data_IF_924805646601
#
_entry.id   IF_924805646601
#
_cell.length_a   1.000
_cell.length_b   1.000
_cell.length_c   1.000
_cell.angle_alpha   90.00
_cell.angle_beta   90.00
_cell.angle_gamma   90.00
#
_symmetry.space_group_name_H-M   'P 1'
#
loop_
_entity.id
_entity.type
_entity.pdbx_description
1 polymer ?
#
# COMPACT_ATOMS: atom_id res chain seq x y z
N UNK A 1 32.99 -5.44 26.70
CA UNK A 1 32.66 -6.99 26.19
C UNK A 1 31.45 -6.87 25.07
N UNK A 2 31.56 -7.42 24.09
CA UNK A 2 30.63 -7.59 23.09
C UNK A 2 29.59 -7.94 23.67
N UNK A 3 27.61 -7.93 22.86
CA UNK A 3 26.92 -8.53 23.12
C UNK A 3 26.17 -8.09 21.58
N UNK A 4 26.23 -8.16 20.59
CA UNK A 4 25.34 -7.89 19.51
C UNK A 4 24.25 -8.71 19.65
N UNK A 5 22.98 -7.56 19.85
CA UNK A 5 21.63 -8.51 19.39
C UNK A 5 21.24 -8.29 18.19
N UNK A 6 21.35 -9.52 17.46
CA UNK A 6 20.64 -9.14 15.88
C UNK A 6 18.73 -9.72 16.08
N UNK A 7 18.07 -8.36 15.72
CA UNK A 7 17.05 -8.53 15.83
C UNK A 7 16.31 -9.85 14.82
N UNK A 8 15.88 -10.65 15.16
CA UNK A 8 14.99 -11.80 14.31
C UNK A 8 14.05 -11.41 12.87
N UNK A 9 14.35 -11.26 11.95
CA UNK A 9 13.62 -11.22 10.73
C UNK A 9 12.49 -11.67 10.49
N UNK A 10 11.32 -10.97 10.10
CA UNK A 10 9.94 -11.76 10.04
C UNK A 10 10.15 -12.77 9.07
N UNK A 11 9.61 -13.78 10.07
CA UNK A 11 9.26 -14.77 8.99
C UNK A 11 8.58 -14.54 7.45
N UNK A 12 8.96 -15.21 6.36
CA UNK A 12 8.15 -15.19 5.25
C UNK A 12 7.08 -15.98 5.31
N UNK A 13 5.64 -15.66 5.38
CA UNK A 13 4.52 -16.28 4.92
C UNK A 13 4.25 -16.48 4.10
N UNK A 14 5.01 -17.46 3.19
CA UNK A 14 4.65 -17.82 1.98
C UNK A 14 2.77 -18.11 1.71
N UNK A 15 2.11 -17.42 1.54
CA UNK A 15 0.77 -17.65 0.71
C UNK A 15 1.03 -18.16 -0.64
N UNK A 16 1.39 -19.49 -0.33
CA UNK A 16 1.48 -20.41 -1.86
C UNK A 16 -0.02 -20.61 -2.02
N UNK A 17 -0.60 -19.29 -3.06
CA UNK A 17 -1.76 -19.46 -4.12
C UNK A 17 -1.05 -19.87 -4.98
N UNK A 18 -1.25 -21.36 -5.50
CA UNK A 18 -0.94 -22.09 -7.03
C UNK A 18 -0.86 -21.41 -8.31
N UNK A 19 0.31 -20.75 -8.70
CA UNK A 19 0.74 -20.45 -10.04
C UNK A 19 0.07 -21.54 -10.82
N UNK A 20 0.21 -22.69 -10.65
CA UNK A 20 0.01 -23.80 -11.43
C UNK A 20 -1.22 -24.08 -12.03
N UNK A 21 -2.77 -23.38 -11.31
CA UNK A 21 -4.22 -23.64 -11.74
C UNK A 21 -4.07 -22.47 -12.97
N UNK A 22 -3.79 -21.40 -13.04
CA UNK A 22 -3.47 -20.35 -14.13
C UNK A 22 -3.33 -20.75 -15.22
N UNK A 23 -1.80 -21.53 -15.47
CA UNK A 23 -1.38 -21.98 -16.10
C UNK A 23 -2.08 -22.54 -16.97
N UNK A 24 -2.16 -23.57 -16.24
CA UNK A 24 -3.24 -24.85 -17.21
C UNK A 24 -4.24 -24.19 -17.83
N UNK A 25 -5.01 -23.57 -17.01
CA UNK A 25 -6.20 -22.62 -18.09
C UNK A 25 -5.81 -22.12 -19.10
N UNK A 26 -5.28 -21.37 -19.29
CA UNK A 26 -4.97 -20.59 -20.57
C UNK A 26 -3.86 -22.13 -21.43
N UNK A 27 -3.54 -22.42 -21.18
CA UNK A 27 -2.88 -23.89 -21.81
C UNK A 27 -4.07 -24.36 -22.54
N UNK A 28 -4.98 -24.67 -21.60
CA UNK A 28 -6.64 -25.49 -22.31
C UNK A 28 -7.34 -24.49 -23.51
N UNK A 29 -7.46 -23.35 -23.12
CA UNK A 29 -8.03 -22.83 -24.14
C UNK A 29 -7.44 -22.89 -25.54
N UNK A 30 -6.44 -22.30 -25.38
CA UNK A 30 -5.03 -22.30 -26.95
C UNK A 30 -4.94 -23.98 -27.14
N UNK A 31 -5.16 -24.46 -26.50
CA UNK A 31 -5.27 -26.05 -26.70
C UNK A 31 -6.56 -26.89 -27.23
N UNK A 32 -7.48 -26.34 -26.49
CA UNK A 32 -8.62 -26.33 -27.50
C UNK A 32 -9.11 -25.91 -28.68
N UNK A 33 -8.51 -24.34 -28.82
CA UNK A 33 -8.66 -24.33 -30.20
C UNK A 33 -7.58 -25.18 -31.36
N UNK A 34 -6.60 -26.14 -30.69
CA UNK A 34 -6.08 -26.68 -31.64
C UNK A 34 -6.81 -27.78 -31.80
N UNK A 35 -7.31 -28.72 -30.84
CA UNK A 35 -7.51 -29.96 -30.63
C UNK A 35 -9.22 -29.75 -31.31
N UNK A 36 -9.53 -28.98 -31.50
CA UNK A 36 -11.03 -28.91 -32.53
C UNK A 36 -10.64 -29.19 -33.96
N UNK A 37 -9.40 -29.30 -34.93
CA UNK A 37 -8.53 -29.51 -35.82
C UNK A 37 -7.97 -30.83 -35.86
N UNK A 38 -8.65 -31.57 -35.08
CA UNK A 38 -8.22 -32.99 -34.40
C UNK A 38 -9.05 -34.40 -35.46
N UNK A 39 -10.29 -33.88 -36.35
CA UNK A 39 -10.64 -34.77 -36.58
C UNK A 39 -11.28 -34.31 -37.91
N UNK A 40 -10.43 -34.36 -39.02
CA UNK A 40 -10.14 -34.02 -40.30
C UNK A 40 -8.72 -34.93 -41.01
N UNK A 41 -8.42 -35.73 -41.34
CA UNK A 41 -7.33 -36.62 -42.11
C UNK A 41 -7.06 -35.07 -43.47
N UNK A 42 -5.90 -34.54 -42.92
CA UNK A 42 -4.65 -33.88 -43.92
C UNK A 42 -3.43 -33.11 -43.31
N UNK A 43 -2.64 -33.39 -44.74
CA UNK A 43 -1.44 -33.44 -44.09
C UNK A 43 -1.17 -31.66 -43.44
N UNK A 44 -0.78 -31.67 -42.41
CA UNK A 44 -0.43 -30.21 -42.08
C UNK A 44 0.97 -29.26 -42.80
N UNK A 45 0.26 -28.74 -43.99
CA UNK A 45 1.42 -27.86 -44.21
C UNK A 45 2.21 -26.89 -43.24
N UNK A 46 3.43 -26.63 -43.57
CA UNK A 46 4.13 -25.81 -42.36
C UNK A 46 3.72 -24.51 -42.23
N UNK A 47 3.28 -23.80 -41.09
CA UNK A 47 2.66 -22.43 -40.60
C UNK A 47 3.30 -21.44 -42.76
N UNK A 48 2.37 -20.69 -42.80
CA UNK A 48 2.76 -19.94 -42.89
C UNK A 48 3.98 -18.53 -42.44
N UNK A 49 4.61 -17.96 -43.40
CA UNK A 49 5.51 -17.15 -43.09
C UNK A 49 4.32 -15.42 -42.02
N UNK A 50 3.60 -15.47 -42.79
CA UNK A 50 2.94 -14.65 -42.34
C UNK A 50 1.87 -14.82 -40.81
N UNK A 51 1.64 -16.19 -40.70
CA UNK A 51 1.05 -17.32 -39.43
C UNK A 51 2.11 -17.14 -38.36
N UNK A 52 3.43 -17.04 -38.59
CA UNK A 52 4.76 -17.07 -37.64
C UNK A 52 4.78 -15.55 -37.09
N UNK A 53 4.47 -14.89 -38.39
CA UNK A 53 4.73 -13.27 -37.68
C UNK A 53 3.42 -12.90 -36.88
N UNK A 54 2.40 -13.17 -37.31
CA UNK A 54 1.74 -12.84 -36.36
C UNK A 54 1.77 -13.65 -35.00
N UNK A 55 1.82 -14.89 -34.72
CA UNK A 55 2.10 -15.77 -33.45
C UNK A 55 3.30 -14.85 -32.24
N UNK A 56 4.39 -14.20 -33.09
CA UNK A 56 5.47 -13.79 -32.97
C UNK A 56 5.14 -12.38 -31.96
N UNK A 57 4.49 -11.37 -32.79
CA UNK A 57 4.12 -10.21 -32.33
C UNK A 57 2.83 -10.66 -31.45
N UNK A 58 1.95 -11.54 -31.07
CA UNK A 58 0.79 -11.94 -30.06
C UNK A 58 2.04 -12.08 -28.82
N UNK A 59 2.65 -13.01 -28.83
CA UNK A 59 3.64 -13.59 -28.14
C UNK A 59 4.00 -12.59 -27.11
N UNK A 60 5.39 -11.50 -28.30
CA UNK A 60 5.98 -10.27 -27.76
C UNK A 60 4.72 -9.27 -27.20
N UNK A 61 3.50 -8.90 -27.20
CA UNK A 61 2.87 -8.16 -26.75
C UNK A 61 1.42 -9.03 -24.95
N UNK A 62 1.66 -10.25 -25.60
CA UNK A 62 1.44 -10.66 -24.34
C UNK A 62 2.31 -10.70 -23.23
N UNK A 63 3.33 -11.05 -23.45
CA UNK A 63 4.96 -10.65 -22.42
C UNK A 63 4.91 -8.96 -21.98
N UNK A 64 4.49 -8.38 -22.81
CA UNK A 64 4.61 -6.67 -22.31
C UNK A 64 3.21 -6.07 -21.36
N UNK A 65 2.22 -6.86 -21.96
CA UNK A 65 0.96 -7.15 -20.81
C UNK A 65 0.86 -7.69 -19.01
N UNK A 66 1.95 -9.03 -19.71
CA UNK A 66 2.38 -9.44 -18.14
C UNK A 66 2.85 -8.56 -17.70
N UNK A 67 4.28 -8.26 -17.93
CA UNK A 67 5.38 -7.41 -17.71
C UNK A 67 4.52 -6.21 -16.58
N UNK A 68 3.80 -5.35 -17.51
CA UNK A 68 3.15 -4.12 -16.97
C UNK A 68 1.91 -4.93 -16.28
N UNK A 69 1.31 -5.70 -15.98
CA UNK A 69 0.28 -5.91 -14.92
C UNK A 69 1.39 -6.24 -13.98
N UNK A 70 2.13 -7.23 -13.86
CA UNK A 70 3.03 -7.74 -12.79
C UNK A 70 3.90 -6.58 -12.41
N UNK A 71 3.75 -5.46 -12.91
CA UNK A 71 4.98 -4.01 -12.20
C UNK A 71 3.45 -3.46 -11.35
N UNK A 72 2.44 -3.18 -11.77
CA UNK A 72 1.25 -2.75 -11.40
C UNK A 72 0.89 -3.49 -9.79
N UNK A 73 0.92 -4.90 -10.10
CA UNK A 73 0.57 -5.87 -8.99
C UNK A 73 1.78 -5.86 -7.88
N UNK A 74 3.14 -5.61 -8.16
CA UNK A 74 4.32 -5.22 -7.53
C UNK A 74 4.35 -4.01 -6.71
N UNK A 75 3.46 -2.83 -7.16
CA UNK A 75 3.24 -1.37 -6.64
C UNK A 75 2.38 -1.61 -5.72
N UNK A 76 0.94 -2.55 -6.00
CA UNK A 76 -0.37 -2.74 -4.99
C UNK A 76 0.05 -3.44 -3.94
N UNK A 77 1.03 -3.80 -4.44
CA UNK A 77 1.18 -4.92 -2.75
C UNK A 77 2.77 -4.54 -2.05
N UNK A 78 3.54 -3.64 -2.45
CA UNK A 78 4.33 -2.48 -2.05
C UNK A 78 3.28 -1.84 -0.73
N UNK A 79 2.40 -1.26 -1.84
CA UNK A 79 1.32 -0.22 -1.01
C UNK A 79 0.81 -0.72 -0.16
N UNK A 80 0.33 -1.40 -0.76
CA UNK A 80 -0.74 -2.88 0.51
C UNK A 80 0.37 -2.76 2.10
N UNK A 81 1.13 -3.25 1.65
CA UNK A 81 2.52 -3.89 2.86
C UNK A 81 2.64 -2.42 3.64
N UNK A 82 3.20 -1.58 2.93
CA UNK A 82 3.44 0.11 4.06
C UNK A 82 1.99 0.58 4.40
N UNK A 83 1.24 0.57 4.02
CA UNK A 83 -0.28 0.75 4.66
C UNK A 83 -1.19 -0.43 5.96
N UNK A 84 -0.15 -1.78 5.85
CA UNK A 84 -0.93 -2.29 6.44
C UNK A 84 -1.05 -1.90 8.49
N UNK A 85 -1.92 -2.42 8.90
CA UNK A 85 -2.12 -2.26 10.28
C UNK A 85 -1.41 -3.25 11.49
N UNK A 86 -0.37 -1.80 12.32
CA UNK A 86 0.89 -2.83 12.94
C UNK A 86 0.30 -2.81 13.89
N UNK A 87 -0.50 -4.28 14.15
CA UNK A 87 -0.79 -5.09 14.94
C UNK A 87 -0.05 -5.36 15.81
N UNK A 88 1.43 -5.75 15.62
CA UNK A 88 2.43 -6.21 16.31
C UNK A 88 3.04 -5.39 16.99
N UNK A 89 3.17 -4.17 16.28
CA UNK A 89 4.19 -3.06 17.05
C UNK A 89 3.02 -2.67 18.34
N UNK A 90 2.07 -2.40 18.14
CA UNK A 90 1.05 -1.82 18.79
C UNK A 90 0.34 -3.24 20.38
N UNK A 91 0.91 -4.70 19.92
CA UNK A 91 0.87 -5.28 21.39
C UNK A 91 2.16 -5.68 21.72
N UNK A 92 3.10 -5.17 21.66
CA UNK A 92 4.09 -5.08 22.01
C UNK A 92 4.62 -3.90 22.67
N UNK A 93 4.34 -2.64 22.32
CA UNK A 93 4.75 -1.49 22.73
C UNK A 93 3.57 -0.39 22.96
N UNK A 94 2.27 -0.89 22.52
CA UNK A 94 1.10 0.10 22.84
C UNK A 94 0.60 0.99 21.82
N UNK A 95 -0.20 1.53 21.20
CA UNK A 95 -0.86 2.03 20.41
C UNK A 95 -0.30 3.22 20.14
N UNK A 96 0.42 4.13 21.11
CA UNK A 96 0.84 5.49 20.63
C UNK A 96 2.36 5.16 19.84
N UNK A 97 3.22 4.48 20.39
CA UNK A 97 4.27 4.17 19.96
C UNK A 97 3.88 3.34 18.40
N UNK A 98 2.98 2.62 18.08
CA UNK A 98 2.81 2.03 16.94
C UNK A 98 2.59 3.25 15.73
N UNK A 99 1.49 3.86 16.62
CA UNK A 99 0.92 5.02 15.48
C UNK A 99 2.24 5.88 15.33
N UNK A 100 3.23 6.30 16.02
CA UNK A 100 4.78 6.87 15.99
C UNK A 100 5.22 6.53 14.98
N UNK A 101 5.26 4.83 14.91
CA UNK A 101 6.34 3.82 13.65
C UNK A 101 5.82 4.07 12.68
N UNK A 102 4.45 3.65 12.73
CA UNK A 102 3.91 3.37 11.81
C UNK A 102 3.96 5.10 10.70
N UNK A 103 3.64 6.10 11.22
CA UNK A 103 4.23 7.73 11.01
C UNK A 103 5.46 7.80 10.28
N UNK A 104 6.54 7.21 10.73
CA UNK A 104 7.84 7.52 10.50
C UNK A 104 8.47 6.60 9.45
N UNK A 105 7.70 5.45 9.47
CA UNK A 105 7.90 4.55 8.53
C UNK A 105 7.14 4.72 7.24
N UNK A 106 6.63 5.58 6.69
CA UNK A 106 5.29 6.25 5.71
C UNK A 106 6.59 7.37 5.09
N UNK A 107 7.07 7.95 6.10
CA UNK A 107 7.99 9.04 5.74
C UNK A 107 7.91 10.15 6.09
N UNK A 108 6.53 10.54 7.22
CA UNK A 108 5.78 11.12 7.94
C UNK A 108 6.74 11.82 8.92
N UNK A 109 5.66 13.02 9.80
CA UNK A 109 6.44 13.26 10.87
C UNK A 109 4.95 13.38 12.11
N UNK A 110 5.43 13.58 13.00
CA UNK A 110 4.56 13.81 14.16
C UNK A 110 4.71 14.51 15.53
N UNK A 111 4.14 14.69 16.35
CA UNK A 111 4.20 15.30 17.72
C UNK A 111 3.38 15.02 18.56
N UNK A 112 4.41 14.23 19.96
CA UNK A 112 3.44 13.84 21.42
C UNK A 112 2.59 15.29 21.52
N UNK A 113 1.64 14.79 22.76
CA UNK A 113 0.43 15.79 23.19
C UNK A 113 1.70 16.90 23.73
N UNK A 114 1.49 18.10 24.55
CA UNK A 114 1.94 19.20 24.87
C UNK A 114 3.97 18.75 24.12
N UNK A 115 4.41 18.58 23.61
CA UNK A 115 5.90 18.53 23.19
C UNK A 115 5.53 19.18 21.69
N UNK A 116 7.05 20.48 22.07
CA UNK A 116 7.39 21.73 21.19
C UNK A 116 7.62 20.69 20.27
N UNK A 117 8.77 19.20 19.79
CA UNK A 117 9.59 18.87 19.08
C UNK A 117 9.06 17.88 17.96
N UNK A 118 9.48 18.15 16.88
CA UNK A 118 8.63 16.75 15.96
C UNK A 118 9.89 15.73 15.99
N UNK A 119 8.71 15.06 15.77
CA UNK A 119 9.62 13.59 15.48
C UNK A 119 9.59 13.17 13.79
N UNK A 120 10.49 12.70 13.04
CA UNK A 120 10.66 12.77 11.29
C UNK A 120 12.24 11.88 10.69
N UNK A 121 11.15 11.00 9.81
CA UNK A 121 12.73 10.31 9.08
C UNK A 121 13.37 11.53 8.84
N UNK A 122 14.85 10.92 8.32
CA UNK A 122 15.99 11.91 7.37
C UNK A 122 15.32 11.34 6.06
N UNK A 123 16.77 12.43 5.08
CA UNK A 123 15.87 12.28 3.76
C UNK A 123 16.42 10.63 3.11
N UNK A 124 16.83 9.41 4.00
CA UNK A 124 17.43 8.26 4.42
C UNK A 124 16.73 7.49 4.47
N UNK A 125 15.09 7.63 5.16
CA UNK A 125 14.44 6.83 5.99
C UNK A 125 14.94 6.25 7.33
N UNK A 126 15.51 6.75 7.40
CA UNK A 126 16.27 6.50 8.95
C UNK A 126 15.43 8.00 9.97
N UNK A 127 15.20 7.36 11.15
CA UNK A 127 14.62 8.43 12.13
C UNK A 127 15.22 8.12 13.55
N UNK A 128 15.43 8.69 14.58
CA UNK A 128 15.50 8.51 16.28
C UNK A 128 14.74 7.59 16.76
N UNK A 129 15.45 6.57 17.68
CA UNK A 129 14.34 5.53 18.31
C UNK A 129 13.72 6.74 19.95
N UNK A 130 14.29 7.55 20.07
CA UNK A 130 13.74 8.68 21.10
C UNK A 130 12.38 8.77 21.55
N UNK A 131 11.81 8.23 20.16
CA UNK A 131 10.24 8.31 20.70
C UNK A 131 9.37 7.40 21.64
N UNK A 132 10.32 6.18 21.74
CA UNK A 132 10.22 5.02 22.27
C UNK A 132 10.35 5.58 24.04
N UNK A 133 10.75 6.89 24.47
CA UNK A 133 10.64 7.43 25.96
C UNK A 133 9.46 7.95 26.28
N UNK A 134 8.16 8.28 25.12
CA UNK A 134 7.19 8.84 25.84
C UNK A 134 5.98 7.62 24.93
N UNK A 135 6.05 6.56 26.47
CA UNK A 135 5.28 5.93 26.73
C UNK A 135 3.63 6.29 26.99
N UNK A 136 2.95 5.34 26.74
CA UNK A 136 1.34 5.93 27.08
C UNK A 136 1.38 7.74 26.95
N UNK A 137 2.07 8.19 25.67
CA UNK A 137 1.96 9.55 25.55
C UNK A 137 1.43 9.99 24.24
N UNK A 138 -0.16 10.31 23.54
CA UNK A 138 -0.78 10.38 22.62
C UNK A 138 0.22 11.01 21.31
N UNK A 139 -0.06 11.16 20.02
CA UNK A 139 0.26 11.48 19.19
C UNK A 139 -0.97 12.45 18.58
N UNK A 140 -0.42 14.04 19.06
CA UNK A 140 -2.01 14.92 18.52
C UNK A 140 -1.56 15.32 16.87
N UNK A 141 -0.51 15.38 16.69
CA UNK A 141 0.02 15.82 15.41
C UNK A 141 0.73 15.28 14.59
N UNK A 142 -0.07 15.45 13.32
CA UNK A 142 0.53 14.25 12.35
C UNK A 142 0.70 14.85 10.79
N UNK A 143 1.75 14.89 10.26
CA UNK A 143 2.44 15.45 9.08
C UNK A 143 2.81 14.04 8.12
N UNK A 144 1.93 14.04 7.08
CA UNK A 144 1.55 12.82 6.55
C UNK A 144 1.87 13.19 4.57
N UNK A 145 2.50 14.42 4.55
CA UNK A 145 2.49 15.00 3.08
C UNK A 145 3.33 14.42 2.47
N UNK A 146 2.89 14.62 1.39
CA UNK A 146 4.01 13.89 -0.04
C UNK A 146 4.32 11.84 0.22
N UNK A 147 3.18 11.52 1.17
CA UNK A 147 3.88 10.02 1.70
C UNK A 147 2.30 9.36 0.56
N UNK A 148 2.46 7.77 0.95
CA UNK A 148 1.58 7.09 0.48
C UNK A 148 0.61 6.82 0.98
N UNK A 149 0.15 7.62 1.95
CA UNK A 149 -0.91 7.13 3.13
C UNK A 149 -2.18 6.64 2.04
N UNK A 150 -3.08 6.06 2.80
CA UNK A 150 -4.59 5.50 2.38
C UNK A 150 -5.24 5.27 3.53
N UNK A 151 -6.91 4.92 3.11
CA UNK A 151 -7.69 4.79 3.99
C UNK A 151 -7.40 3.51 5.06
N UNK A 152 -6.70 2.39 4.26
CA UNK A 152 -6.16 1.54 5.18
C UNK A 152 -5.36 2.04 6.17
N UNK A 153 -4.35 2.37 5.35
CA UNK A 153 -3.21 3.07 6.80
C UNK A 153 -3.51 4.37 7.92
N UNK A 154 -4.90 4.60 7.37
CA UNK A 154 -5.44 5.74 8.52
C UNK A 154 -6.20 4.85 10.01
N UNK A 155 -6.32 3.72 9.71
CA UNK A 155 -6.34 2.99 10.85
C UNK A 155 -5.38 2.76 11.91
N UNK A 156 -4.39 2.99 11.73
CA UNK A 156 -3.08 2.92 12.09
C UNK A 156 -3.35 4.24 13.16
N UNK A 157 -3.79 5.60 12.98
CA UNK A 157 -3.63 6.63 13.49
C UNK A 157 -5.17 6.79 14.63
N UNK A 158 -6.43 6.08 14.20
CA UNK A 158 -7.55 5.54 14.78
C UNK A 158 -7.57 6.00 16.49
N UNK A 159 -6.77 5.70 16.95
CA UNK A 159 -6.68 5.82 18.64
C UNK A 159 -6.08 7.02 19.08
N UNK A 160 -5.58 7.51 18.51
CA UNK A 160 -4.72 8.90 18.86
C UNK A 160 -5.45 9.93 18.91
N UNK A 161 -5.73 11.35 19.33
CA UNK A 161 -6.74 12.13 19.54
C UNK A 161 -6.06 13.39 18.90
N UNK A 162 -5.97 12.92 17.52
CA UNK A 162 -5.45 14.09 16.79
C UNK A 162 -5.94 15.25 16.42
N UNK A 163 -4.98 16.33 16.55
CA UNK A 163 -5.70 17.85 16.19
C UNK A 163 -5.48 18.41 15.24
N UNK A 164 -3.94 17.89 14.63
CA UNK A 164 -3.52 18.52 13.11
C UNK A 164 -3.67 16.99 12.34
N UNK A 165 -3.94 16.99 11.33
CA UNK A 165 -3.70 16.15 10.25
C UNK A 165 -3.30 16.89 9.05
N UNK A 166 -2.36 16.45 8.56
CA UNK A 166 -1.48 17.39 6.73
C UNK A 166 -1.64 15.71 6.29
N UNK A 167 -1.95 15.82 5.11
CA UNK A 167 -1.62 14.84 3.65
C UNK A 167 -1.79 15.41 2.68
N UNK A 168 -1.17 16.91 2.47
CA UNK A 168 -0.85 17.46 0.98
C UNK A 168 -0.50 16.38 0.47
N UNK A 169 -0.60 16.40 -1.16
CA UNK A 169 -0.15 15.81 -2.24
C UNK A 169 0.15 14.51 -2.12
N UNK A 170 -0.51 13.98 -1.11
CA UNK A 170 -0.90 12.63 -1.24
C UNK A 170 -1.83 11.89 -2.05
N UNK A 171 -1.19 10.89 -3.05
CA UNK A 171 -1.81 10.31 -4.24
C UNK A 171 -2.71 9.45 -3.84
N UNK A 172 -2.87 8.66 -2.64
CA UNK A 172 -3.76 7.85 -2.41
C UNK A 172 -4.94 8.00 -1.70
N UNK A 173 -4.78 9.30 -1.20
CA UNK A 173 -5.64 9.38 -0.17
C UNK A 173 -6.89 10.29 -1.59
N UNK A 174 -8.20 9.32 -1.35
CA UNK A 174 -9.24 9.90 -1.78
C UNK A 174 -10.69 9.49 -1.15
N UNK A 175 -11.61 9.79 -1.68
CA UNK A 175 -13.19 10.00 -0.98
C UNK A 175 -13.52 8.97 0.01
N UNK A 176 -12.94 8.15 -0.16
CA UNK A 176 -13.31 6.93 1.39
C UNK A 176 -12.29 7.22 2.62
N UNK A 177 -11.08 7.67 2.45
CA UNK A 177 -9.85 8.35 3.19
C UNK A 177 -10.71 9.41 4.06
N UNK A 178 -11.21 10.49 3.43
CA UNK A 178 -12.13 11.37 3.74
C UNK A 178 -13.37 10.82 4.93
N UNK A 179 -13.87 9.79 4.28
CA UNK A 179 -14.76 9.11 4.63
C UNK A 179 -14.89 8.70 6.20
N UNK A 180 -13.41 8.14 6.51
CA UNK A 180 -12.24 7.94 7.27
C UNK A 180 -12.54 8.51 8.46
N UNK A 181 -12.20 9.80 8.33
CA UNK A 181 -12.21 10.79 9.15
C UNK A 181 -13.09 11.36 9.84
N UNK A 182 -14.24 10.75 9.98
CA UNK A 182 -15.23 11.12 11.19
C UNK A 182 -14.81 10.00 12.67
N UNK A 183 -13.85 9.13 12.66
CA UNK A 183 -13.65 8.57 13.81
C UNK A 183 -12.23 9.67 14.50
N UNK A 184 -11.73 10.87 14.12
CA UNK A 184 -11.37 12.42 14.68
C UNK A 184 -12.38 13.15 14.65
N UNK A 185 -13.55 12.96 14.84
CA UNK A 185 -14.90 13.87 14.50
C UNK A 185 -14.70 14.91 16.12
N UNK A 186 -14.10 14.10 17.14
CA UNK A 186 -14.02 15.17 18.40
C UNK A 186 -12.45 15.37 19.06
N UNK A 187 -11.62 15.78 17.97
CA UNK A 187 -10.48 15.77 18.44
C UNK A 187 -9.57 16.79 17.27
N UNK A 188 -10.19 16.69 16.28
CA UNK A 188 -9.57 17.23 14.31
C UNK A 188 -9.86 18.53 14.69
N UNK A 189 -8.98 19.73 14.26
CA UNK A 189 -9.10 20.88 14.54
C UNK A 189 -8.58 21.53 12.95
N UNK A 190 -7.47 20.62 12.22
CA UNK A 190 -6.95 21.70 11.25
C UNK A 190 -6.46 19.92 10.28
N UNK A 191 -7.21 20.12 9.22
CA UNK A 191 -6.63 19.37 8.32
C UNK A 191 -6.49 19.68 6.94
N UNK A 192 -5.27 19.64 6.10
CA UNK A 192 -4.60 19.64 4.95
C UNK A 192 -4.41 18.77 4.21
N UNK A 193 -5.88 19.16 3.07
CA UNK A 193 -6.03 17.82 2.19
C UNK A 193 -5.79 18.20 1.04
N UNK A 194 -4.75 19.64 0.63
CA UNK A 194 -4.21 20.50 -0.35
C UNK A 194 -3.72 19.06 -1.75
N UNK A 195 -3.85 19.66 -2.74
CA UNK A 195 -3.09 18.76 -3.84
C UNK A 195 -3.20 17.46 -4.26
N UNK A 196 -4.19 16.67 -3.38
CA UNK A 196 -4.96 15.48 -3.41
C UNK A 196 -5.56 14.90 -4.64
N UNK A 197 -5.11 14.58 -5.75
CA UNK A 197 -5.74 14.08 -6.99
C UNK A 197 -6.59 13.50 -6.95
N UNK A 198 -6.99 12.23 -5.68
CA UNK A 198 -8.45 11.06 -5.83
C UNK A 198 -9.16 11.94 -4.96
N UNK A 199 -9.38 12.90 -4.60
CA UNK A 199 -10.01 13.87 -3.79
C UNK A 199 -11.27 14.05 -4.64
N UNK A 200 -12.46 14.15 -4.40
CA UNK A 200 -13.58 14.46 -5.33
C UNK A 200 -14.67 15.36 -4.71
N UNK A 201 -15.49 16.57 -5.26
CA UNK A 201 -16.77 17.42 -4.49
C UNK A 201 -17.31 16.18 -3.70
N UNK A 202 -17.60 15.09 -4.39
CA UNK A 202 -18.65 14.18 -3.50
C UNK A 202 -17.85 13.46 -2.31
N UNK A 203 -16.66 13.70 -1.99
CA UNK A 203 -15.54 13.26 -1.08
C UNK A 203 -15.65 14.22 -0.06
N UNK A 204 -15.37 15.93 -0.28
CA UNK A 204 -15.54 16.81 0.81
C UNK A 204 -16.70 17.06 1.48
N UNK A 205 -18.06 16.33 1.14
CA UNK A 205 -19.14 16.06 1.82
C UNK A 205 -19.25 15.34 2.90
N UNK A 206 -18.26 14.59 2.61
CA UNK A 206 -17.87 13.63 3.89
C UNK A 206 -17.10 14.10 5.19
N UNK A 207 -16.51 15.14 4.96
CA UNK A 207 -16.23 16.51 5.84
C UNK A 207 -17.26 16.45 6.95
N UNK A 208 -18.76 17.02 6.82
CA UNK A 208 -19.57 17.23 6.92
C UNK A 208 -19.83 16.97 9.02
N UNK A 209 -19.12 15.62 9.09
CA UNK A 209 -19.16 14.92 10.24
C UNK A 209 -17.96 15.06 10.90
N UNK A 210 -16.98 16.19 10.91
CA UNK A 210 -16.22 16.43 11.58
C UNK A 210 -16.85 17.75 12.39
N UNK A 211 -16.50 18.11 13.72
CA UNK A 211 -16.50 18.62 14.13
C UNK A 211 -16.00 20.24 13.81
#
# INVERSE_FOLDING_TARGET
FYQHSVCPCPLFIKSSVSFQSLHRCCQRAAVLLVARRHWGSSSASPPSLVSRSLDFLARRFYDVEALLNWKSRIGKDQLRKKNFYYGYTHKLYGPDIASAYYILNLGGGFRFVGQSEWFRADSRGKFNWDFLNYKDTPVEEVDMSHTIINYVGLSNLERQPLRTLKVQGCPEVDDWFLAGLHKFQDSLEELDISHCPRITVGGLAALRNLR
#
